data_IF_686324736731
#
_entry.id   IF_686324736731
#
_cell.length_a   1.000
_cell.length_b   1.000
_cell.length_c   1.000
_cell.angle_alpha   90.00
_cell.angle_beta   90.00
_cell.angle_gamma   90.00
#
_symmetry.space_group_name_H-M   'P 1'
#
loop_
_entity.id
_entity.type
_entity.pdbx_description
1 polymer ?
#
# COMPACT_ATOMS: atom_id res chain seq x y z
N UNK A 1 -73.06 5.01 28.36
CA UNK A 1 -71.63 4.95 28.72
C UNK A 1 -71.14 6.25 28.81
N UNK A 2 -70.85 6.26 30.54
CA UNK A 2 -70.30 7.65 31.52
C UNK A 2 -68.88 7.95 30.56
N UNK A 3 -68.34 9.86 30.43
CA UNK A 3 -67.05 9.35 30.17
C UNK A 3 -65.72 9.48 31.53
N UNK A 4 -64.62 8.28 31.10
CA UNK A 4 -64.23 8.66 32.26
C UNK A 4 -63.22 9.68 32.45
N UNK A 5 -63.07 9.67 34.03
CA UNK A 5 -62.33 11.02 34.64
C UNK A 5 -60.96 10.80 34.82
N UNK A 6 -60.28 12.13 34.69
CA UNK A 6 -58.80 12.13 34.99
C UNK A 6 -57.94 11.60 36.14
N UNK A 7 -58.66 11.09 36.81
CA UNK A 7 -58.00 10.88 37.89
C UNK A 7 -57.58 8.76 37.97
N UNK A 8 -58.10 8.99 36.92
CA UNK A 8 -58.48 7.05 36.74
C UNK A 8 -56.92 6.55 36.23
N UNK A 9 -56.08 7.66 35.67
CA UNK A 9 -55.06 7.55 34.33
C UNK A 9 -53.65 7.44 34.89
N UNK A 10 -53.84 7.65 36.60
CA UNK A 10 -53.00 7.48 37.74
C UNK A 10 -52.79 6.36 38.33
N UNK A 11 -53.31 5.19 38.06
CA UNK A 11 -53.39 4.11 38.43
C UNK A 11 -52.27 2.97 37.62
N UNK A 12 -52.45 3.22 36.21
CA UNK A 12 -51.48 2.96 35.49
C UNK A 12 -50.20 3.15 35.54
N UNK A 13 -49.67 3.76 35.88
CA UNK A 13 -48.14 4.63 36.23
C UNK A 13 -47.15 4.10 37.29
N UNK A 14 -47.42 2.70 37.98
CA UNK A 14 -46.65 1.65 38.85
C UNK A 14 -46.42 0.83 39.02
N UNK A 15 -45.54 0.20 37.40
CA UNK A 15 -44.32 -1.33 37.81
C UNK A 15 -44.04 -1.26 36.35
N UNK A 16 -42.70 -1.24 36.52
CA UNK A 16 -41.69 -1.75 35.53
C UNK A 16 -40.65 -0.38 34.80
N UNK A 17 -39.86 0.12 35.75
CA UNK A 17 -38.94 1.11 35.35
C UNK A 17 -37.90 -0.02 35.56
N UNK A 18 -37.91 -1.46 34.24
CA UNK A 18 -36.90 -1.86 33.88
C UNK A 18 -35.78 -1.25 32.87
N UNK A 19 -34.86 -0.30 33.22
CA UNK A 19 -34.10 0.31 32.83
C UNK A 19 -33.19 -1.10 32.04
N UNK A 20 -33.95 -1.09 31.09
CA UNK A 20 -32.96 -1.90 29.82
C UNK A 20 -31.87 -0.80 29.61
N UNK A 21 -30.60 -0.97 29.80
CA UNK A 21 -29.57 -0.55 29.46
C UNK A 21 -29.22 -0.76 27.92
N UNK A 22 -30.32 -0.50 27.08
CA UNK A 22 -29.73 -0.74 25.37
C UNK A 22 -28.66 -0.38 24.73
N UNK A 23 -27.53 -1.13 24.57
CA UNK A 23 -26.00 -0.59 24.48
C UNK A 23 -26.23 -0.10 22.97
N UNK A 24 -27.44 1.00 23.15
CA UNK A 24 -27.25 2.09 21.26
C UNK A 24 -26.41 2.76 20.88
N UNK A 25 -25.36 3.10 22.04
CA UNK A 25 -23.70 3.79 21.51
C UNK A 25 -23.11 3.35 20.75
N UNK A 26 -22.85 1.75 20.65
CA UNK A 26 -22.01 1.17 19.74
C UNK A 26 -22.65 1.19 18.45
N UNK A 27 -24.07 0.66 18.23
CA UNK A 27 -24.75 0.44 16.83
C UNK A 27 -24.94 1.53 16.12
N UNK A 28 -24.90 2.82 17.02
CA UNK A 28 -25.28 4.24 16.67
C UNK A 28 -24.00 4.30 15.45
N UNK A 29 -23.03 4.36 16.70
CA UNK A 29 -21.28 4.65 16.34
C UNK A 29 -21.08 4.19 14.90
N UNK A 30 -21.55 2.77 14.86
CA UNK A 30 -21.12 1.86 13.58
C UNK A 30 -21.94 2.48 12.70
N UNK A 31 -23.50 2.66 12.83
CA UNK A 31 -23.95 3.45 11.71
C UNK A 31 -24.13 5.01 11.02
N UNK A 32 -23.69 5.66 11.99
CA UNK A 32 -22.56 6.65 11.68
C UNK A 32 -21.69 6.54 10.76
N UNK A 33 -20.49 5.87 11.53
CA UNK A 33 -19.70 5.21 10.40
C UNK A 33 -19.39 5.11 9.15
N UNK A 34 -20.87 3.94 9.33
CA UNK A 34 -21.49 3.53 7.77
C UNK A 34 -21.65 4.94 7.12
N UNK A 35 -22.73 5.83 7.62
CA UNK A 35 -23.06 6.91 6.59
C UNK A 35 -21.95 7.90 6.28
N UNK A 36 -20.67 8.33 7.25
CA UNK A 36 -19.41 8.64 6.80
C UNK A 36 -18.73 8.03 5.43
N UNK A 37 -18.80 6.50 5.46
CA UNK A 37 -18.05 5.82 4.34
C UNK A 37 -18.15 6.47 3.54
N UNK A 38 -17.20 7.20 2.57
CA UNK A 38 -17.10 7.93 1.14
C UNK A 38 -17.40 9.97 1.68
N UNK A 39 -17.52 9.97 2.45
CA UNK A 39 -17.53 11.57 2.90
C UNK A 39 -16.24 11.83 3.72
N UNK A 40 -15.76 11.36 4.90
CA UNK A 40 -14.84 11.46 5.92
C UNK A 40 -13.35 11.08 4.99
N UNK A 41 -12.50 11.74 5.41
CA UNK A 41 -10.83 11.27 4.53
C UNK A 41 -10.45 9.83 4.97
N UNK A 42 -9.56 9.48 3.68
CA UNK A 42 -9.51 7.76 4.40
C UNK A 42 -8.07 7.84 4.91
N UNK A 43 -7.93 8.29 5.78
CA UNK A 43 -7.01 8.40 6.23
C UNK A 43 -5.84 7.15 6.49
N UNK A 44 -4.40 6.86 6.13
CA UNK A 44 -3.67 5.78 6.56
C UNK A 44 -3.95 5.54 8.14
N UNK A 45 -4.07 3.99 8.47
CA UNK A 45 -3.90 3.93 9.75
C UNK A 45 -2.75 3.04 10.10
N UNK A 46 -2.14 2.24 9.16
CA UNK A 46 -1.25 1.32 9.28
C UNK A 46 -0.56 0.99 7.78
N UNK A 47 0.92 1.05 7.94
CA UNK A 47 1.78 0.34 6.80
C UNK A 47 2.45 -0.90 7.01
N UNK A 48 2.71 -1.83 6.38
CA UNK A 48 2.90 -2.74 6.77
C UNK A 48 4.17 -3.24 5.12
N UNK A 49 5.46 -3.95 5.46
CA UNK A 49 6.33 -4.65 4.18
C UNK A 49 6.37 -5.79 4.25
N UNK A 50 6.48 -6.63 3.50
CA UNK A 50 6.44 -8.24 3.40
C UNK A 50 7.80 -8.78 2.17
N UNK A 51 8.58 -9.35 2.51
CA UNK A 51 9.34 -10.31 1.58
C UNK A 51 8.61 -11.18 1.45
N UNK A 52 8.59 -11.07 0.11
CA UNK A 52 8.21 -12.42 -0.87
C UNK A 52 9.07 -13.23 -1.65
N UNK A 53 9.44 -14.60 -1.34
CA UNK A 53 10.22 -15.05 -2.19
C UNK A 53 9.77 -16.07 -3.59
N UNK A 54 9.96 -16.18 -4.60
CA UNK A 54 9.60 -17.11 -5.37
C UNK A 54 10.56 -18.31 -6.00
N UNK A 55 10.66 -19.44 -6.06
CA UNK A 55 11.84 -20.75 -6.57
C UNK A 55 11.58 -19.57 -7.93
N UNK A 56 13.21 -20.00 -8.32
CA UNK A 56 13.51 -19.49 -9.20
C UNK A 56 13.20 -20.96 -10.33
N UNK A 57 12.67 -20.03 -11.91
CA UNK A 57 13.10 -21.45 -12.77
C UNK A 57 14.31 -21.80 -13.53
N UNK A 58 14.57 -23.05 -13.37
CA UNK A 58 15.96 -23.63 -13.51
C UNK A 58 16.12 -23.24 -15.44
N UNK A 59 17.44 -22.56 -15.38
CA UNK A 59 18.10 -22.58 -16.39
C UNK A 59 19.15 -21.58 -15.98
N UNK A 60 19.56 -20.91 -17.37
CA UNK A 60 21.19 -19.68 -17.15
C UNK A 60 20.68 -18.89 -16.45
N UNK A 61 19.75 -18.20 -15.85
CA UNK A 61 19.12 -17.48 -15.08
C UNK A 61 19.64 -17.47 -13.34
N UNK A 62 19.30 -18.58 -13.29
CA UNK A 62 19.75 -19.34 -11.66
C UNK A 62 21.73 -19.43 -11.55
N UNK A 63 22.08 -19.28 -12.46
CA UNK A 63 23.53 -19.05 -12.16
C UNK A 63 24.12 -17.65 -11.52
N UNK A 64 24.62 -17.60 -10.17
CA UNK A 64 25.39 -16.07 -9.58
C UNK A 64 26.04 -15.52 -10.53
N UNK A 65 25.95 -14.80 -10.51
CA UNK A 65 26.81 -13.93 -11.65
C UNK A 65 28.14 -13.50 -10.31
N UNK A 66 29.23 -14.19 -10.47
CA UNK A 66 30.40 -13.97 -9.37
C UNK A 66 30.78 -12.74 -10.01
N UNK A 67 31.31 -11.99 -8.57
CA UNK A 67 32.11 -10.55 -8.43
C UNK A 67 33.36 -11.06 -9.57
N UNK A 68 33.56 -9.63 -10.71
CA UNK A 68 35.29 -10.87 -11.22
C UNK A 68 35.81 -9.69 -10.73
N UNK A 69 36.82 -11.05 -10.31
CA UNK A 69 38.25 -10.27 -9.46
C UNK A 69 38.56 -8.53 -9.44
N UNK A 70 39.27 -8.21 -9.12
CA UNK A 70 39.64 -6.33 -9.12
C UNK A 70 40.58 -6.26 -10.26
N UNK A 71 40.57 -5.05 -11.24
CA UNK A 71 41.67 -5.68 -12.51
C UNK A 71 41.22 -6.30 -13.24
N UNK A 72 40.22 -7.80 -13.61
CA UNK A 72 39.47 -8.40 -14.61
C UNK A 72 39.27 -7.21 -15.47
N UNK A 73 39.54 -7.62 -16.73
CA UNK A 73 39.83 -6.69 -18.05
C UNK A 73 38.79 -7.55 -19.17
N UNK A 74 37.88 -7.41 -19.69
CA UNK A 74 36.64 -7.68 -20.98
C UNK A 74 37.44 -8.25 -21.91
N UNK A 75 38.83 -8.87 -21.97
CA UNK A 75 39.57 -9.79 -23.07
C UNK A 75 39.28 -9.36 -24.17
N UNK A 76 38.90 -7.77 -24.53
CA UNK A 76 38.49 -7.63 -26.05
C UNK A 76 39.73 -6.99 -26.74
N UNK A 77 40.13 -6.83 -27.90
CA UNK A 77 41.70 -6.39 -28.35
C UNK A 77 41.40 -4.95 -28.62
N UNK A 78 43.05 -3.88 -27.79
CA UNK A 78 42.46 -2.74 -28.54
C UNK A 78 42.47 -1.83 -27.13
N UNK A 79 41.40 -0.69 -27.62
CA UNK A 79 40.60 0.62 -27.12
C UNK A 79 39.27 -0.75 -26.26
N UNK A 80 39.13 -1.92 -27.19
CA UNK A 80 38.08 -2.56 -26.23
C UNK A 80 38.62 -3.02 -24.75
N UNK A 81 39.52 -3.65 -24.66
CA UNK A 81 40.09 -4.20 -23.44
C UNK A 81 39.77 -2.69 -22.00
N UNK A 82 38.35 -3.44 -21.14
CA UNK A 82 38.15 -2.34 -20.38
C UNK A 82 38.22 -2.85 -18.99
N UNK A 83 38.33 -2.37 -17.78
CA UNK A 83 37.97 -3.12 -16.65
C UNK A 83 36.66 -3.42 -16.46
N UNK A 84 36.26 -4.63 -16.10
CA UNK A 84 35.23 -5.70 -16.32
C UNK A 84 34.28 -5.08 -14.97
N UNK A 85 33.43 -4.06 -15.36
CA UNK A 85 32.53 -3.68 -14.54
C UNK A 85 31.18 -4.60 -14.31
N UNK A 86 31.10 -5.77 -14.34
CA UNK A 86 30.04 -6.63 -14.71
C UNK A 86 29.37 -6.43 -13.12
N UNK A 87 28.03 -6.02 -13.02
CA UNK A 87 27.31 -5.81 -11.39
C UNK A 87 26.51 -7.26 -11.28
N UNK A 88 26.85 -8.21 -10.99
CA UNK A 88 25.93 -9.21 -10.07
C UNK A 88 24.72 -8.35 -9.21
N UNK A 89 23.79 -8.38 -9.91
CA UNK A 89 21.97 -8.03 -9.35
C UNK A 89 21.46 -9.36 -9.06
N UNK A 90 21.97 -10.45 -9.01
CA UNK A 90 21.30 -11.66 -8.55
C UNK A 90 21.75 -12.44 -7.53
N UNK A 91 20.88 -12.79 -6.77
CA UNK A 91 21.15 -13.66 -5.28
C UNK A 91 20.61 -15.35 -6.45
N UNK A 92 21.65 -16.12 -6.36
CA UNK A 92 21.10 -17.94 -6.51
C UNK A 92 19.89 -18.64 -5.89
N UNK A 93 19.17 -19.19 -6.56
CA UNK A 93 18.25 -19.22 -6.04
C UNK A 93 16.68 -19.10 -5.89
N UNK A 94 16.67 -18.12 -5.51
CA UNK A 94 15.41 -17.30 -4.87
C UNK A 94 14.75 -15.89 -6.12
N UNK A 95 13.69 -15.57 -6.70
CA UNK A 95 13.41 -14.17 -6.84
C UNK A 95 12.89 -13.45 -5.69
N UNK A 96 13.08 -12.08 -5.08
CA UNK A 96 12.82 -11.56 -4.57
C UNK A 96 12.40 -10.53 -4.77
N UNK A 97 10.78 -10.28 -3.84
CA UNK A 97 10.16 -9.05 -4.19
C UNK A 97 9.42 -8.63 -2.99
N UNK A 98 9.28 -7.31 -3.10
CA UNK A 98 8.60 -6.70 -1.30
C UNK A 98 7.36 -6.29 -1.77
N UNK A 99 6.37 -6.75 -0.73
CA UNK A 99 5.04 -6.17 -1.00
C UNK A 99 4.85 -5.00 0.09
N UNK A 100 3.69 -4.23 -0.69
CA UNK A 100 3.36 -3.24 0.81
C UNK A 100 1.92 -3.16 1.20
N UNK A 101 1.78 -3.54 2.41
CA UNK A 101 0.17 -3.56 2.69
C UNK A 101 -0.25 -1.91 3.13
N UNK A 102 -1.29 -1.55 3.14
CA UNK A 102 -1.64 -0.08 3.78
C UNK A 102 -3.43 0.10 4.01
N UNK A 103 -3.30 -0.27 5.13
CA UNK A 103 -4.55 0.08 5.75
C UNK A 103 -4.96 1.15 6.25
N UNK A 104 -6.74 2.02 5.88
CA UNK A 104 -6.83 2.87 6.03
C UNK A 104 -7.93 3.24 7.26
N UNK A 105 -8.23 3.89 7.96
CA UNK A 105 -9.31 3.73 8.67
C UNK A 105 -10.73 3.56 8.63
N UNK A 106 -11.19 3.35 7.42
CA UNK A 106 -12.60 2.75 6.67
C UNK A 106 -11.94 1.16 6.16
N UNK A 107 -11.11 0.61 6.88
CA UNK A 107 -11.00 -0.62 6.74
C UNK A 107 -10.37 -1.11 4.99
N UNK A 108 -9.89 -0.03 4.29
CA UNK A 108 -9.67 -0.63 3.02
C UNK A 108 -8.37 -0.69 3.39
N UNK A 109 -8.07 -1.74 2.10
CA UNK A 109 -6.31 -2.31 2.37
C UNK A 109 -6.02 -2.08 0.86
N UNK A 110 -5.29 -1.22 0.97
CA UNK A 110 -4.13 -1.52 -0.46
C UNK A 110 -2.83 -2.41 -0.44
N UNK A 111 -2.37 -3.11 -1.79
CA UNK A 111 -0.97 -3.86 -1.94
C UNK A 111 -0.57 -2.77 -3.40
N UNK A 112 0.57 -3.20 -2.98
CA UNK A 112 1.38 -2.70 -3.91
C UNK A 112 2.90 -3.23 -3.91
N UNK A 113 3.84 -3.41 -4.77
CA UNK A 113 4.72 -4.11 -4.82
C UNK A 113 6.49 -3.08 -5.58
N UNK A 114 6.71 -3.33 -4.64
CA UNK A 114 8.67 -3.11 -4.84
C UNK A 114 9.88 -4.14 -5.62
N UNK A 115 9.95 -3.90 -6.57
CA UNK A 115 10.83 -4.86 -7.26
C UNK A 115 12.22 -4.42 -6.78
N UNK A 116 12.59 -5.90 -6.15
CA UNK A 116 13.24 -6.34 -4.78
C UNK A 116 14.67 -7.34 -4.72
N UNK A 117 14.95 -7.48 -6.20
CA UNK A 117 15.75 -8.83 -6.25
C UNK A 117 16.85 -9.06 -5.66
N UNK A 118 17.59 -7.76 -5.26
CA UNK A 118 18.51 -8.07 -4.19
C UNK A 118 18.40 -7.12 -3.24
N UNK A 119 18.42 -7.95 -1.78
CA UNK A 119 18.49 -7.08 -0.66
C UNK A 119 17.20 -6.94 -0.23
N UNK A 120 16.31 -7.53 -0.45
CA UNK A 120 14.42 -7.07 -0.20
C UNK A 120 14.27 -6.23 1.26
N UNK A 121 15.31 -7.23 1.84
CA UNK A 121 15.02 -6.19 3.67
C UNK A 121 15.05 -4.74 3.88
N UNK A 122 16.08 -4.14 2.89
CA UNK A 122 16.21 -2.89 2.55
C UNK A 122 15.00 -1.78 2.03
N UNK A 123 14.11 -2.64 1.64
CA UNK A 123 12.22 -1.70 0.93
C UNK A 123 12.25 -1.66 2.43
N UNK A 124 11.66 -3.11 3.17
CA UNK A 124 10.89 -3.11 4.61
C UNK A 124 11.42 -2.00 5.70
N UNK A 125 13.11 -2.18 5.49
CA UNK A 125 13.11 -1.02 6.58
C UNK A 125 13.37 0.46 6.17
N UNK A 126 13.38 0.79 5.01
CA UNK A 126 12.78 2.13 3.77
C UNK A 126 11.19 2.22 4.10
N UNK A 127 10.54 1.52 4.41
CA UNK A 127 9.30 1.48 4.28
C UNK A 127 8.88 1.90 5.62
N UNK A 128 9.23 1.06 6.59
CA UNK A 128 8.69 1.28 8.26
C UNK A 128 9.58 2.48 8.66
N UNK A 129 10.76 2.72 8.33
CA UNK A 129 11.69 3.71 9.34
C UNK A 129 11.55 4.89 8.83
N UNK A 130 11.09 4.99 7.74
CA UNK A 130 11.20 6.43 7.14
C UNK A 130 10.17 6.78 6.05
N UNK A 131 9.32 5.77 5.65
CA UNK A 131 8.26 6.18 4.86
C UNK A 131 6.91 6.26 5.59
N UNK A 132 6.70 5.35 6.77
CA UNK A 132 5.69 5.18 7.37
C UNK A 132 5.07 6.02 8.28
N UNK A 133 6.17 6.57 9.20
CA UNK A 133 5.82 7.77 9.76
C UNK A 133 5.89 9.30 9.05
N UNK A 134 6.16 9.17 8.37
CA UNK A 134 5.27 10.03 6.78
C UNK A 134 4.11 10.30 6.66
N UNK A 135 3.58 8.72 6.29
CA UNK A 135 2.02 7.81 5.70
C UNK A 135 1.00 8.66 6.94
N UNK A 136 1.31 8.07 7.99
CA UNK A 136 0.07 7.51 9.11
C UNK A 136 -0.35 9.16 8.94
N UNK A 137 -1.89 8.93 8.79
CA UNK A 137 -2.75 10.49 8.95
C UNK A 137 -3.05 11.11 7.89
N UNK A 138 -2.35 10.89 7.00
CA UNK A 138 -2.24 11.42 5.77
C UNK A 138 -3.65 10.89 4.97
N UNK A 139 -4.41 11.40 4.26
CA UNK A 139 -5.35 11.16 3.04
C UNK A 139 -4.88 10.21 2.56
N UNK A 140 -5.46 8.95 2.22
CA UNK A 140 -4.96 8.45 0.52
C UNK A 140 -5.43 8.38 -0.55
N UNK A 141 -6.25 9.48 -0.90
CA UNK A 141 -6.70 10.03 -2.40
C UNK A 141 -5.64 11.09 -2.69
N UNK A 142 -4.41 11.61 -1.96
CA UNK A 142 -3.76 12.51 -2.01
C UNK A 142 -2.42 12.13 -2.65
N UNK A 143 -2.50 11.01 -3.41
CA UNK A 143 -1.65 10.42 -4.40
C UNK A 143 -0.56 11.21 -4.28
N UNK A 144 -0.82 12.16 -5.34
CA UNK A 144 0.03 13.16 -5.77
C UNK A 144 1.27 13.82 -4.97
N UNK A 145 0.56 14.50 -3.98
CA UNK A 145 1.17 14.97 -2.85
C UNK A 145 1.67 14.11 -2.25
N UNK A 146 1.66 13.11 -1.73
CA UNK A 146 1.64 12.15 -1.54
C UNK A 146 3.38 11.86 -1.20
N UNK A 147 3.06 11.27 -3.49
CA UNK A 147 4.29 11.22 -3.70
C UNK A 147 5.70 12.13 -3.88
N UNK A 148 4.97 13.28 -3.98
CA UNK A 148 6.46 14.47 -4.24
C UNK A 148 6.64 14.58 -2.48
N UNK A 149 5.89 14.37 -1.46
CA UNK A 149 6.40 14.58 0.26
C UNK A 149 7.59 13.37 0.03
N UNK A 150 7.29 12.46 -0.01
CA UNK A 150 7.79 11.34 -0.19
C UNK A 150 9.62 11.29 -0.36
N UNK A 151 9.13 11.72 -2.03
CA UNK A 151 10.53 12.20 -2.94
C UNK A 151 11.02 12.60 -2.10
N UNK A 152 10.70 14.07 -1.93
CA UNK A 152 11.35 15.57 -1.49
C UNK A 152 11.99 15.32 0.09
N UNK A 153 11.56 13.88 0.68
CA UNK A 153 12.50 13.94 1.99
C UNK A 153 13.71 13.15 2.07
N UNK A 154 13.83 12.87 0.96
CA UNK A 154 15.64 12.68 0.75
C UNK A 154 16.02 12.83 -0.53
N UNK A 155 15.35 13.71 -1.04
CA UNK A 155 16.24 14.39 -2.86
C UNK A 155 17.10 14.97 -2.17
N UNK A 156 17.46 15.80 -1.33
CA UNK A 156 18.92 16.70 -1.12
C UNK A 156 19.99 16.10 -0.80
N UNK A 157 19.73 14.60 -0.01
CA UNK A 157 21.12 13.57 0.20
C UNK A 157 21.10 12.68 -1.30
N UNK A 158 21.18 13.35 -2.34
CA UNK A 158 20.84 12.40 -3.55
C UNK A 158 20.33 11.16 -3.77
N UNK A 159 19.05 10.94 -2.97
CA UNK A 159 18.21 9.85 -2.86
C UNK A 159 17.29 10.29 -4.44
N UNK A 160 17.63 9.84 -5.70
CA UNK A 160 17.01 9.55 -7.02
C UNK A 160 16.50 8.43 -7.84
N UNK A 161 16.47 7.47 -7.43
CA UNK A 161 16.73 6.16 -7.73
C UNK A 161 17.01 4.69 -7.00
N UNK A 162 17.20 3.82 -7.36
CA UNK A 162 17.39 2.38 -6.48
C UNK A 162 16.42 1.94 -5.83
N UNK A 163 16.32 1.81 -4.50
CA UNK A 163 15.82 1.10 -3.46
C UNK A 163 15.14 2.14 -3.00
N UNK A 164 15.18 3.47 -3.05
CA UNK A 164 14.13 4.66 -2.43
C UNK A 164 13.17 4.61 -3.50
N UNK A 165 12.89 5.36 -4.85
CA UNK A 165 11.87 5.24 -5.72
C UNK A 165 11.50 4.05 -6.02
N UNK A 166 12.19 2.88 -6.20
CA UNK A 166 10.97 1.09 -6.16
C UNK A 166 10.54 1.43 -4.76
N UNK A 167 10.43 1.39 -3.89
CA UNK A 167 9.67 1.59 -2.45
C UNK A 167 8.93 2.62 -2.50
N UNK A 168 8.80 4.19 -3.07
CA UNK A 168 7.86 4.63 -3.42
C UNK A 168 6.75 4.68 -4.03
N UNK A 169 7.24 3.96 -5.30
CA UNK A 169 6.28 3.19 -6.33
C UNK A 169 5.58 2.20 -5.85
N UNK A 170 5.86 1.01 -4.82
CA UNK A 170 5.40 0.40 -4.06
C UNK A 170 3.98 0.80 -3.39
N UNK A 171 4.60 2.25 -2.84
CA UNK A 171 3.76 2.87 -1.81
C UNK A 171 2.45 3.64 -2.74
N UNK A 172 2.81 4.01 -4.02
CA UNK A 172 2.53 4.31 -5.24
C UNK A 172 1.10 3.68 -5.73
N UNK A 173 1.55 2.31 -5.95
CA UNK A 173 0.61 1.11 -6.15
C UNK A 173 -0.60 1.06 -5.05
N UNK A 174 -0.28 0.79 -4.22
CA UNK A 174 -1.01 0.75 -3.41
C UNK A 174 -2.05 1.77 -2.73
N UNK A 175 -1.75 2.85 -3.25
CA UNK A 175 -2.74 3.98 -3.21
C UNK A 175 -3.48 3.96 -4.17
N UNK A 176 -3.10 3.89 -5.41
CA UNK A 176 -4.23 3.70 -6.60
C UNK A 176 -5.04 2.36 -6.14
N UNK A 177 -4.71 1.25 -5.80
CA UNK A 177 -5.42 0.26 -5.11
C UNK A 177 -6.73 0.24 -4.16
N UNK A 178 -5.88 1.23 -3.25
CA UNK A 178 -7.08 1.89 -2.16
C UNK A 178 -8.28 2.57 -3.16
N UNK A 179 -7.86 3.62 -3.72
CA UNK A 179 -8.32 4.56 -4.38
C UNK A 179 -9.53 4.23 -5.45
N UNK A 180 -8.94 2.69 -6.38
CA UNK A 180 -9.68 1.89 -7.05
C UNK A 180 -10.67 1.76 -6.21
N UNK A 181 -10.57 0.37 -5.00
CA UNK A 181 -11.31 0.10 -4.19
C UNK A 181 -12.40 1.22 -3.48
N UNK A 182 -11.80 2.41 -3.32
CA UNK A 182 -12.82 2.75 -2.21
C UNK A 182 -14.00 4.06 -3.50
N UNK A 183 -13.53 3.87 -4.94
CA UNK A 183 -14.71 4.49 -5.65
C UNK A 183 -15.31 3.30 -6.64
N UNK A 184 -15.02 2.16 -5.98
CA UNK A 184 -15.24 0.91 -6.70
C UNK A 184 -15.40 0.79 -8.00
N UNK A 185 -14.04 1.59 -8.74
CA UNK A 185 -13.77 1.86 -10.44
C UNK A 185 -12.63 1.45 -10.47
N UNK A 186 -12.04 0.72 -12.00
CA UNK A 186 -10.99 0.07 -12.04
C UNK A 186 -9.84 1.20 -12.69
N UNK A 187 -8.78 1.06 -12.04
CA UNK A 187 -8.06 2.52 -11.93
C UNK A 187 -7.88 2.85 -13.61
N UNK A 188 -7.92 2.38 -14.62
CA UNK A 188 -7.49 2.97 -15.91
C UNK A 188 -8.55 3.70 -15.89
N UNK A 189 -9.84 3.67 -15.25
CA UNK A 189 -11.26 4.83 -15.44
C UNK A 189 -10.58 5.64 -14.96
N UNK A 190 -9.99 5.88 -13.84
CA UNK A 190 -9.61 6.93 -12.92
C UNK A 190 -8.62 7.67 -13.47
N UNK A 191 -7.54 7.14 -14.67
CA UNK A 191 -6.79 7.74 -15.27
C UNK A 191 -7.43 8.26 -16.68
N UNK A 192 -8.49 8.31 -16.96
CA UNK A 192 -9.05 9.36 -18.05
C UNK A 192 -9.38 8.05 -19.08
N UNK A 193 -10.35 6.85 -19.00
CA UNK A 193 -10.71 5.58 -19.09
C UNK A 193 -10.19 5.19 -20.26
N UNK A 194 -10.73 4.07 -20.99
CA UNK A 194 -9.67 3.19 -22.08
C UNK A 194 -9.73 3.92 -23.24
N UNK A 195 -8.80 3.91 -24.28
CA UNK A 195 -8.86 3.92 -25.87
C UNK A 195 -8.80 3.09 -26.68
N UNK A 196 -9.09 2.09 -26.13
CA UNK A 196 -9.06 0.61 -26.81
C UNK A 196 -9.60 -0.68 -25.78
N UNK A 197 -10.03 -1.87 -26.51
CA UNK A 197 -10.71 -2.51 -25.81
C UNK A 197 -9.68 -3.66 -25.17
N UNK A 198 -8.34 -4.74 -26.17
CA UNK A 198 -7.62 -5.15 -25.56
C UNK A 198 -5.93 -4.69 -26.44
N UNK A 199 -4.77 -5.09 -25.20
CA UNK A 199 -3.54 -5.00 -25.44
C UNK A 199 -3.10 -6.15 -25.89
N UNK A 200 -2.38 -6.22 -26.82
CA UNK A 200 -1.56 -6.94 -27.55
C UNK A 200 -0.01 -7.47 -26.70
N UNK A 201 0.33 -8.74 -26.06
CA UNK A 201 0.99 -8.69 -25.32
C UNK A 201 2.86 -9.60 -26.59
N UNK A 202 3.46 -9.39 -26.26
CA UNK A 202 4.57 -9.87 -26.60
C UNK A 202 5.53 -10.69 -25.50
N UNK A 203 5.71 -12.24 -26.19
CA UNK A 203 6.32 -13.31 -25.61
C UNK A 203 7.81 -13.67 -26.21
#
# INVERSE_FOLDING_TARGET
MNPLSRRDLLKWGGAAAATAAFPLASSALASVDRANCGTSPLKITKVEAFVVSTAQPKGSLADTVQMTPIGETTGRPGIGNRLNHSFPSRTPGHGFDTLVRITTNQGIIGWGEAHAPVAPSVHVKLIEDLFAPILIGQDARNILPIWEKLYSSQRLRGYSSGYYTESIAAIDIALWDILGKFTELPVYQLLGGKFRDSIPTYH
#
